data_IF_447915730863
#
_entry.id   IF_447915730863
#
_cell.length_a   1.000
_cell.length_b   1.000
_cell.length_c   1.000
_cell.angle_alpha   90.00
_cell.angle_beta   90.00
_cell.angle_gamma   90.00
#
_symmetry.space_group_name_H-M   'P 1'
#
loop_
_entity.id
_entity.type
_entity.pdbx_description
1 polymer ?
#
# COMPACT_ATOMS: atom_id res chain seq x y z
N UNK A 1 -12.79 -29.54 -14.78
CA UNK A 1 -12.93 -28.47 -15.81
C UNK A 1 -11.37 -27.76 -16.63
N UNK A 2 -11.82 -27.29 -17.62
CA UNK A 2 -10.15 -26.30 -18.60
C UNK A 2 -9.91 -25.50 -17.48
N UNK A 3 -8.69 -25.69 -17.45
CA UNK A 3 -8.17 -23.79 -17.32
C UNK A 3 -8.02 -23.17 -18.02
N UNK A 4 -8.26 -21.83 -18.38
CA UNK A 4 -7.81 -20.69 -19.71
C UNK A 4 -6.65 -20.84 -19.07
N UNK A 5 -5.96 -21.00 -20.81
CA UNK A 5 -4.59 -21.05 -21.23
C UNK A 5 -4.33 -19.05 -21.06
N UNK A 6 -5.07 -18.42 -21.40
CA UNK A 6 -4.71 -16.90 -21.37
C UNK A 6 -3.85 -16.88 -19.98
N UNK A 7 -5.09 -16.88 -18.88
CA UNK A 7 -5.05 -17.00 -17.50
C UNK A 7 -3.92 -17.51 -16.80
N UNK A 8 -3.17 -19.04 -17.18
CA UNK A 8 -2.24 -19.45 -16.67
C UNK A 8 -1.31 -18.66 -17.26
N UNK A 9 -0.59 -18.61 -17.99
CA UNK A 9 -0.19 -17.70 -18.92
C UNK A 9 0.59 -16.53 -18.00
N UNK A 10 -0.84 -15.99 -17.74
CA UNK A 10 -0.55 -14.10 -17.06
C UNK A 10 -0.14 -14.35 -15.64
N UNK A 11 -0.93 -15.72 -15.13
CA UNK A 11 -0.34 -16.16 -13.19
C UNK A 11 1.10 -16.32 -13.73
N UNK A 12 1.88 -17.34 -14.63
CA UNK A 12 2.92 -17.73 -14.21
C UNK A 12 4.06 -16.61 -14.80
N UNK A 13 3.74 -15.25 -15.22
CA UNK A 13 4.13 -14.57 -15.96
C UNK A 13 4.45 -13.42 -14.63
N UNK A 14 3.64 -13.60 -13.72
CA UNK A 14 3.81 -12.88 -12.36
C UNK A 14 4.86 -13.83 -11.18
N UNK A 15 5.79 -12.52 -11.13
CA UNK A 15 7.05 -13.59 -10.46
C UNK A 15 6.81 -13.29 -8.84
N UNK A 16 7.47 -13.74 -8.19
CA UNK A 16 7.21 -14.01 -6.12
C UNK A 16 7.21 -12.89 -6.29
N UNK A 17 8.32 -11.54 -6.46
CA UNK A 17 8.37 -10.01 -6.17
C UNK A 17 7.39 -9.17 -6.49
N UNK A 18 6.63 -9.92 -7.70
CA UNK A 18 5.46 -9.05 -8.35
C UNK A 18 4.45 -9.09 -7.20
N UNK A 19 4.22 -10.54 -6.70
CA UNK A 19 3.32 -10.81 -6.39
C UNK A 19 3.04 -10.20 -4.86
N UNK A 20 4.30 -10.31 -4.19
CA UNK A 20 4.22 -9.51 -2.75
C UNK A 20 4.36 -8.23 -3.02
N UNK A 21 4.77 -7.83 -3.93
CA UNK A 21 4.48 -6.08 -3.91
C UNK A 21 2.60 -6.16 -4.33
N UNK A 22 2.50 -6.47 -5.05
CA UNK A 22 0.59 -6.42 -5.23
C UNK A 22 -0.17 -6.54 -3.58
N UNK A 23 0.46 -7.50 -2.76
CA UNK A 23 0.01 -7.68 -1.69
C UNK A 23 0.70 -6.63 -0.75
N UNK A 24 1.69 -6.09 -0.66
CA UNK A 24 1.77 -5.38 0.00
C UNK A 24 1.41 -3.62 -0.51
N UNK A 25 1.12 -3.83 -1.24
CA UNK A 25 0.71 -2.43 -1.93
C UNK A 25 -0.96 -2.14 -1.40
N UNK A 26 -1.84 -2.99 -1.63
CA UNK A 26 -3.06 -3.23 -0.84
C UNK A 26 -3.15 -3.53 0.08
N UNK A 27 -2.09 -3.35 1.56
CA UNK A 27 -2.06 -3.68 2.75
C UNK A 27 -1.97 -2.33 3.29
N UNK A 28 -0.86 -1.66 2.38
CA UNK A 28 -0.82 -0.42 2.74
C UNK A 28 -1.44 0.61 2.73
N UNK A 29 -2.18 0.33 1.56
CA UNK A 29 -3.72 1.19 1.44
C UNK A 29 -4.89 1.02 2.09
N UNK A 30 -5.11 -0.39 2.82
CA UNK A 30 -6.16 -0.52 3.60
C UNK A 30 -5.60 -0.21 4.97
N UNK A 31 -4.02 0.19 5.36
CA UNK A 31 -3.89 0.80 6.99
C UNK A 31 -4.39 1.98 6.77
N UNK A 32 -3.98 2.66 5.68
CA UNK A 32 -3.96 3.79 5.51
C UNK A 32 -5.86 3.91 5.28
N UNK A 33 -6.52 3.51 4.84
CA UNK A 33 -7.74 4.08 4.97
C UNK A 33 -7.99 3.51 6.67
N UNK A 34 -8.17 2.88 7.21
CA UNK A 34 -8.10 2.30 8.30
C UNK A 34 -7.88 3.59 9.57
N UNK A 35 -6.97 4.28 9.24
CA UNK A 35 -6.23 4.89 9.78
C UNK A 35 -7.37 6.30 9.69
N UNK A 36 -7.30 7.08 8.57
CA UNK A 36 -8.19 7.92 7.89
C UNK A 36 -9.64 7.37 8.69
N UNK A 37 -10.16 6.59 8.97
CA UNK A 37 -11.33 6.36 9.26
C UNK A 37 -11.37 6.87 10.67
N UNK A 38 -10.44 6.13 11.29
CA UNK A 38 -10.21 6.06 12.83
C UNK A 38 -9.94 7.64 13.03
N UNK A 39 -9.38 8.62 12.20
CA UNK A 39 -9.40 10.14 12.57
C UNK A 39 -10.11 10.88 12.33
N UNK A 40 -11.30 10.32 11.54
CA UNK A 40 -12.44 11.10 10.84
C UNK A 40 -12.04 11.88 9.72
N UNK A 41 -10.81 11.68 8.79
CA UNK A 41 -10.38 12.55 8.17
C UNK A 41 -10.63 11.85 6.67
N UNK A 42 -10.83 12.42 5.58
CA UNK A 42 -10.59 12.15 4.51
C UNK A 42 -9.22 12.57 3.40
N UNK A 43 -9.92 11.77 2.20
CA UNK A 43 -8.50 11.57 1.62
C UNK A 43 -8.17 13.07 1.00
N UNK A 44 -9.30 14.12 1.23
CA UNK A 44 -8.91 15.68 0.82
C UNK A 44 -8.33 16.27 1.97
N UNK A 45 -8.32 15.69 3.11
CA UNK A 45 -7.71 16.30 4.31
C UNK A 45 -6.65 15.57 3.75
N UNK A 46 -5.92 14.57 4.22
CA UNK A 46 -4.72 14.08 3.98
C UNK A 46 -4.31 14.77 2.82
N UNK A 47 -4.51 15.13 1.63
CA UNK A 47 -3.67 15.88 0.55
C UNK A 47 -3.27 17.20 0.88
N UNK A 48 -4.65 17.66 1.55
CA UNK A 48 -4.08 18.99 2.38
C UNK A 48 -3.16 19.09 3.30
N UNK A 49 -2.62 18.51 4.26
CA UNK A 49 -1.44 18.29 5.03
C UNK A 49 -0.39 17.87 4.05
N UNK A 50 -0.57 16.90 3.44
CA UNK A 50 0.75 17.02 2.22
C UNK A 50 0.92 17.92 1.47
N UNK A 51 0.17 19.02 1.37
CA UNK A 51 0.53 19.63 0.00
C UNK A 51 0.43 19.06 -1.08
N UNK A 52 -0.18 17.87 -1.72
CA UNK A 52 -0.89 17.22 -2.80
C UNK A 52 -2.18 17.40 -3.03
N UNK A 53 -2.29 16.96 -4.57
CA UNK A 53 -3.67 16.91 -4.70
C UNK A 53 -4.30 15.66 -4.33
N UNK A 54 -5.89 15.76 -4.14
CA UNK A 54 -6.32 14.68 -4.13
C UNK A 54 -6.23 13.64 -4.90
N UNK A 55 -6.22 14.03 -6.20
CA UNK A 55 -6.00 13.08 -7.36
C UNK A 55 -5.02 12.05 -6.66
N UNK A 56 -3.89 12.93 -6.42
CA UNK A 56 -2.22 12.20 -6.09
C UNK A 56 -2.67 11.20 -4.59
N UNK A 57 -3.04 11.40 -3.83
CA UNK A 57 -3.55 10.68 -2.66
C UNK A 57 -4.25 9.95 -3.22
N UNK A 58 -5.42 9.65 -3.83
CA UNK A 58 -6.18 8.55 -4.70
C UNK A 58 -6.05 7.99 -5.44
N UNK A 59 -4.63 8.11 -5.73
CA UNK A 59 -3.67 7.31 -6.43
C UNK A 59 -2.87 6.33 -6.05
N UNK A 60 -2.27 6.83 -4.86
CA UNK A 60 -1.91 6.16 -4.06
C UNK A 60 -2.59 5.03 -2.66
N UNK A 61 -3.51 5.71 -2.71
CA UNK A 61 -4.53 4.85 -2.19
C UNK A 61 -5.29 3.71 -2.98
N UNK A 62 -5.22 3.69 -4.21
CA UNK A 62 -5.55 2.43 -5.46
C UNK A 62 -5.36 0.84 -4.94
N UNK A 63 -4.21 0.50 -4.49
CA UNK A 63 -3.59 -0.51 -3.83
C UNK A 63 -3.01 -1.42 -5.44
N UNK A 64 -2.40 -0.48 -6.20
CA UNK A 64 -2.08 -0.60 -7.25
C UNK A 64 -0.81 0.39 -7.89
N UNK A 65 -0.45 0.95 -6.67
CA UNK A 65 0.66 1.75 -7.32
C UNK A 65 1.67 1.70 -6.51
N UNK A 66 3.53 2.13 -6.93
CA UNK A 66 4.15 1.40 -6.52
C UNK A 66 4.45 2.85 -5.63
N UNK A 67 4.20 2.53 -4.17
CA UNK A 67 4.33 3.57 -2.86
C UNK A 67 6.13 3.58 -2.74
N UNK A 68 6.84 4.74 -2.79
CA UNK A 68 8.13 4.74 -2.22
C UNK A 68 8.33 4.60 -0.85
N UNK A 69 9.40 4.27 0.13
CA UNK A 69 9.31 4.46 1.23
C UNK A 69 9.34 6.15 1.42
N UNK A 70 9.92 6.76 0.74
CA UNK A 70 9.54 8.28 1.45
C UNK A 70 8.44 8.81 1.21
N UNK A 71 7.53 8.56 -0.18
CA UNK A 71 6.39 8.75 0.06
C UNK A 71 5.43 7.77 1.68
N UNK A 72 5.40 6.67 2.05
CA UNK A 72 4.69 6.07 3.10
C UNK A 72 5.43 6.84 4.36
N UNK A 73 6.70 7.09 4.07
CA UNK A 73 6.94 7.91 5.93
C UNK A 73 6.25 9.65 5.88
N UNK A 74 6.10 10.03 4.45
CA UNK A 74 5.34 11.49 4.47
C UNK A 74 3.99 11.15 5.16
N UNK A 75 3.15 9.80 4.71
CA UNK A 75 2.07 9.88 4.94
C UNK A 75 2.06 9.47 5.99
N UNK A 76 2.72 8.45 7.04
CA UNK A 76 3.08 8.39 8.56
C UNK A 76 3.28 9.70 9.18
N UNK A 77 3.88 10.70 9.14
CA UNK A 77 4.03 11.32 10.10
C UNK A 77 2.88 12.43 9.55
N UNK A 78 2.70 12.32 8.63
CA UNK A 78 1.44 13.28 8.33
C UNK A 78 0.01 12.84 9.34
N UNK A 79 0.25 11.82 9.27
CA UNK A 79 -1.09 11.32 10.16
C UNK A 79 -0.50 10.85 11.91
N UNK A 80 0.50 11.44 11.88
CA UNK A 80 0.96 10.37 13.48
C UNK A 80 0.68 9.19 13.91
N UNK A 81 0.60 8.25 13.01
CA UNK A 81 0.65 7.15 12.90
C UNK A 81 1.68 6.19 12.49
N UNK A 82 1.93 4.70 12.22
CA UNK A 82 2.45 4.43 11.86
C UNK A 82 2.13 3.21 11.13
N UNK A 83 1.92 3.35 9.63
CA UNK A 83 1.62 2.75 8.62
C UNK A 83 2.08 1.49 8.05
N UNK A 84 3.63 1.34 8.18
CA UNK A 84 4.45 -0.24 7.88
C UNK A 84 4.94 0.44 9.53
N UNK A 85 5.58 -1.03 9.44
CA UNK A 85 6.57 -1.77 10.70
C UNK A 85 7.36 -2.95 10.10
N UNK A 86 8.81 -2.71 11.08
CA UNK A 86 9.74 -3.25 10.43
C UNK A 86 9.57 -4.35 11.83
N UNK A 87 9.55 -6.14 11.36
CA UNK A 87 9.63 -6.96 12.26
C UNK A 87 11.41 -6.97 12.75
N UNK A 88 11.50 -7.08 14.21
CA UNK A 88 12.96 -7.36 14.05
C UNK A 88 13.26 -8.74 14.71
N UNK A 89 12.64 -9.74 14.91
CA UNK A 89 12.43 -10.70 15.90
C UNK A 89 12.64 -11.91 15.31
N UNK A 90 12.48 -12.14 13.40
CA UNK A 90 12.40 -13.57 12.78
C UNK A 90 13.73 -13.90 12.24
N UNK A 91 15.10 -13.16 12.04
CA UNK A 91 15.98 -13.76 11.71
C UNK A 91 17.18 -14.87 12.54
N UNK A 92 16.54 -14.41 14.05
CA UNK A 92 17.59 -14.81 14.83
C UNK A 92 16.83 -16.76 14.98
N UNK A 93 16.21 -16.76 14.85
CA UNK A 93 15.47 -17.92 14.50
C UNK A 93 15.93 -18.75 13.18
N UNK A 94 16.64 -18.34 12.37
CA UNK A 94 16.85 -19.08 11.49
C UNK A 94 18.09 -19.92 11.20
#
# INVERSE_FOLDING_TARGET
MKTNKIMDEIRSSISPEMKLQMEMSVAIANRIYEILEARGMSQKDLAKKLGKTETEVSRWLSGTHNLTLATICKISAALEAEVVMVTDNELETA
#
